data_IF_709111283300
#
_entry.id   IF_709111283300
#
_cell.length_a   1.000
_cell.length_b   1.000
_cell.length_c   1.000
_cell.angle_alpha   90.00
_cell.angle_beta   90.00
_cell.angle_gamma   90.00
#
_symmetry.space_group_name_H-M   'P 1'
#
loop_
_entity.id
_entity.type
_entity.pdbx_description
1 polymer ?
#
# COMPACT_ATOMS: atom_id res chain seq x y z
N UNK A 1 -6.17 -3.31 -27.97
CA UNK A 1 -7.40 -3.51 -26.82
C UNK A 1 -6.17 -3.62 -25.27
N UNK A 2 -5.93 -3.20 -24.34
CA UNK A 2 -5.99 -3.47 -23.03
C UNK A 2 -6.59 -4.68 -22.75
N UNK A 3 -6.13 -5.29 -21.57
CA UNK A 3 -7.16 -6.11 -20.79
C UNK A 3 -7.86 -5.47 -19.92
N UNK A 4 -8.75 -5.63 -19.28
CA UNK A 4 -9.64 -4.78 -18.09
C UNK A 4 -8.88 -5.39 -16.86
N UNK A 5 -8.46 -3.99 -16.40
CA UNK A 5 -7.61 -4.23 -15.07
C UNK A 5 -8.46 -4.93 -13.75
N UNK A 6 -8.38 -6.06 -13.77
CA UNK A 6 -8.57 -6.83 -12.77
C UNK A 6 -8.95 -6.17 -11.38
N UNK A 7 -10.09 -6.37 -10.76
CA UNK A 7 -9.70 -5.41 -9.29
C UNK A 7 -9.28 -6.53 -8.31
N UNK A 8 -7.96 -6.13 -7.88
CA UNK A 8 -6.86 -6.52 -6.99
C UNK A 8 -7.49 -6.99 -5.59
N UNK A 9 -7.82 -8.05 -5.68
CA UNK A 9 -8.38 -8.94 -4.37
C UNK A 9 -7.14 -9.45 -3.08
N UNK A 10 -7.87 -8.73 -2.04
CA UNK A 10 -6.59 -8.57 -1.00
C UNK A 10 -6.22 -10.35 -0.79
N UNK A 11 -5.26 -11.02 -0.76
CA UNK A 11 -4.81 -11.81 -0.32
C UNK A 11 -5.42 -12.55 0.80
N UNK A 12 -6.12 -14.17 0.99
CA UNK A 12 -6.59 -14.46 1.90
C UNK A 12 -6.17 -14.55 3.28
N UNK A 13 -4.38 -14.64 3.18
CA UNK A 13 -3.77 -14.70 4.25
C UNK A 13 -2.90 -13.68 4.34
N UNK A 14 -3.24 -12.66 5.44
CA UNK A 14 -2.44 -11.88 5.34
C UNK A 14 -0.78 -11.82 5.52
N UNK A 15 0.15 -10.60 4.92
CA UNK A 15 1.05 -10.91 5.03
C UNK A 15 1.93 -11.14 6.72
N UNK A 16 3.05 -11.87 6.86
CA UNK A 16 3.97 -11.37 7.69
C UNK A 16 4.40 -9.85 8.37
N UNK A 17 4.91 -9.78 9.76
CA UNK A 17 5.08 -8.32 9.74
C UNK A 17 6.34 -7.98 9.23
N UNK A 18 7.29 -8.56 8.52
CA UNK A 18 8.37 -7.95 8.13
C UNK A 18 7.92 -8.11 6.82
N UNK A 19 6.88 -8.65 6.41
CA UNK A 19 6.61 -8.21 4.65
C UNK A 19 5.85 -7.11 4.48
N UNK A 20 5.04 -6.95 5.51
CA UNK A 20 4.34 -5.49 5.49
C UNK A 20 4.99 -4.16 5.38
N UNK A 21 6.15 -4.41 6.77
CA UNK A 21 6.95 -3.54 6.72
C UNK A 21 7.84 -3.35 5.46
N UNK A 22 7.74 -4.02 4.78
CA UNK A 22 8.75 -3.90 3.43
C UNK A 22 7.61 -3.50 2.27
N UNK A 23 6.59 -3.77 2.59
CA UNK A 23 5.76 -3.40 1.64
C UNK A 23 5.34 -1.14 1.95
N UNK A 24 5.58 -1.62 3.38
CA UNK A 24 5.09 0.41 3.89
C UNK A 24 6.76 0.97 3.40
N UNK A 25 7.47 -0.01 3.46
CA UNK A 25 8.94 1.09 3.14
C UNK A 25 9.42 1.39 1.63
N UNK A 26 8.51 0.32 0.93
CA UNK A 26 8.74 0.49 -0.60
C UNK A 26 7.99 1.82 -0.95
N UNK A 27 6.51 2.16 -0.13
CA UNK A 27 5.97 3.62 0.08
C UNK A 27 6.87 4.93 -0.49
N UNK A 28 8.12 4.51 1.00
CA UNK A 28 9.31 5.49 1.07
C UNK A 28 10.62 5.50 0.25
N UNK A 29 10.38 4.84 -0.57
CA UNK A 29 11.53 4.09 -1.66
C UNK A 29 12.20 3.66 -1.40
N UNK A 30 12.10 2.61 -0.37
CA UNK A 30 12.60 1.03 -0.32
C UNK A 30 12.33 0.07 -1.65
N UNK A 31 13.76 0.45 -2.17
CA UNK A 31 13.57 -0.44 -3.60
C UNK A 31 13.39 -2.20 -3.30
N UNK A 32 13.88 -2.75 -2.01
CA UNK A 32 14.23 -3.87 -1.78
C UNK A 32 14.84 -4.96 -3.01
N UNK A 33 15.86 -4.79 -3.23
CA UNK A 33 16.72 -5.47 -4.04
C UNK A 33 17.30 -6.73 -3.01
N UNK A 34 17.91 -7.96 -3.91
CA UNK A 34 17.99 -9.22 -2.77
C UNK A 34 19.43 -8.25 -2.03
N UNK A 35 20.18 -7.67 -2.11
CA UNK A 35 21.42 -6.84 -1.27
C UNK A 35 21.32 -5.86 -0.35
N UNK A 36 19.74 -5.30 -0.51
CA UNK A 36 19.50 -3.70 -0.05
C UNK A 36 19.26 -4.20 1.50
N UNK A 37 19.49 -5.53 1.97
CA UNK A 37 18.82 -5.87 3.50
C UNK A 37 17.72 -5.16 3.85
N UNK A 38 17.51 -4.43 5.41
CA UNK A 38 16.49 -4.57 6.07
C UNK A 38 16.15 -2.47 5.52
N UNK A 39 14.85 -2.08 5.36
CA UNK A 39 14.80 -0.61 5.05
C UNK A 39 15.00 0.00 6.48
N UNK A 40 15.64 0.92 5.94
CA UNK A 40 16.21 2.14 7.36
C UNK A 40 14.99 3.17 8.06
N UNK A 41 15.24 4.07 8.81
CA UNK A 41 14.49 4.67 9.05
C UNK A 41 13.76 5.78 8.44
N UNK A 42 14.94 6.28 7.27
CA UNK A 42 14.18 7.37 6.14
C UNK A 42 13.17 7.21 5.41
N UNK A 43 12.97 5.85 5.20
CA UNK A 43 12.23 4.90 4.04
C UNK A 43 11.00 4.53 4.59
N UNK A 44 10.99 4.35 6.05
CA UNK A 44 10.14 3.45 6.67
C UNK A 44 9.16 5.14 7.47
N UNK A 45 9.65 5.68 7.27
CA UNK A 45 9.26 7.41 8.45
C UNK A 45 8.41 7.98 7.32
N UNK A 46 8.88 7.83 5.65
CA UNK A 46 8.13 8.14 4.39
C UNK A 46 7.03 7.42 4.20
N UNK A 47 7.26 6.10 4.38
CA UNK A 47 6.45 4.88 4.06
C UNK A 47 5.35 5.12 4.95
N UNK A 48 5.37 5.58 6.57
CA UNK A 48 4.29 5.64 7.08
C UNK A 48 3.40 6.77 6.74
N UNK A 49 3.85 7.96 6.51
CA UNK A 49 3.19 9.28 5.80
C UNK A 49 2.52 9.32 4.49
N UNK A 50 3.21 8.33 3.72
CA UNK A 50 2.35 7.79 2.46
C UNK A 50 1.30 6.89 2.68
N UNK A 51 1.61 6.28 3.71
CA UNK A 51 0.32 5.39 3.83
C UNK A 51 -0.96 5.52 4.55
N UNK A 52 -0.83 6.73 5.25
CA UNK A 52 -1.74 7.30 5.83
C UNK A 52 -2.40 8.22 4.80
N UNK A 53 -1.89 8.82 4.05
CA UNK A 53 -2.45 9.53 3.20
C UNK A 53 -3.14 9.11 2.43
N UNK A 54 -2.36 8.15 1.51
CA UNK A 54 -3.47 6.74 0.57
C UNK A 54 -4.28 6.53 1.60
N UNK A 55 -4.50 5.80 2.67
CA UNK A 55 -5.66 5.34 3.25
C UNK A 55 -6.50 6.56 3.24
N UNK A 56 -6.51 7.81 4.25
CA UNK A 56 -7.41 8.32 4.20
C UNK A 56 -8.37 8.52 2.86
N UNK A 57 -7.25 9.20 1.39
CA UNK A 57 -8.15 9.24 0.02
C UNK A 57 -8.49 8.13 0.00
N UNK A 58 -8.62 6.78 0.25
CA UNK A 58 -8.98 5.60 0.15
C UNK A 58 -10.30 5.69 0.79
N UNK A 59 -10.55 5.95 2.39
CA UNK A 59 -11.56 6.03 3.07
C UNK A 59 -13.01 7.45 2.46
N UNK A 60 -12.38 8.16 1.62
CA UNK A 60 -13.22 9.29 1.05
C UNK A 60 -13.80 8.98 0.01
N UNK A 61 -12.94 8.39 -1.15
CA UNK A 61 -13.38 7.56 -2.27
C UNK A 61 -14.16 6.35 -2.29
N UNK A 62 -13.84 5.72 -1.28
CA UNK A 62 -14.70 4.46 -0.96
C UNK A 62 -16.35 4.76 -0.05
N UNK A 63 -16.00 5.83 0.51
CA UNK A 63 -17.48 6.63 1.20
C UNK A 63 -17.65 7.53 -0.04
N UNK A 64 -17.36 7.90 -0.96
CA UNK A 64 -18.58 8.61 -1.95
C UNK A 64 -18.95 7.73 -2.54
N UNK A 65 -18.59 6.47 -2.82
CA UNK A 65 -18.76 5.46 -3.88
C UNK A 65 -20.30 4.38 -3.19
N UNK A 66 -20.48 4.61 -1.78
CA UNK A 66 -21.19 4.00 -1.08
C UNK A 66 -22.56 4.59 -1.38
N UNK A 67 -22.31 6.20 -1.35
CA UNK A 67 -23.43 6.87 -0.75
C UNK A 67 -24.11 7.25 -2.58
N UNK A 68 -23.35 6.73 -3.62
CA UNK A 68 -24.15 6.72 -4.66
C UNK A 68 -24.91 5.51 -5.35
N UNK A 69 -25.29 4.99 -4.69
CA UNK A 69 -26.47 4.16 -5.14
C UNK A 69 -27.67 4.32 -4.49
N UNK A 70 -28.31 4.18 -5.28
CA UNK A 70 -30.10 4.30 -5.02
C UNK A 70 -30.76 3.03 -4.19
#
# INVERSE_FOLDING_TARGET
>A
MYPPHEKPHPPDTPPTLNRAIRMMAKLGGFMGRKSDGQPGSTSLWRGIQRLDDITETFIIMSSAIATASP
#
